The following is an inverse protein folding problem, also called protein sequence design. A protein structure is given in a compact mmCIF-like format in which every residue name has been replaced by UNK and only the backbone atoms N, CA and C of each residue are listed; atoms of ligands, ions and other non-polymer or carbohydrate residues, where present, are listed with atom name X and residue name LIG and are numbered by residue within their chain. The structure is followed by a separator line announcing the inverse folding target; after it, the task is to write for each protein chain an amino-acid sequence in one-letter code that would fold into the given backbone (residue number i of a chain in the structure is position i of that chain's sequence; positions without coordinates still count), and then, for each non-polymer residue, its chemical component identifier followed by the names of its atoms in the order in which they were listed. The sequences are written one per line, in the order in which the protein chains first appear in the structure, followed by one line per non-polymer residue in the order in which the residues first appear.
data_IF_228465964803
#
_entry.id   IF_228465964803
#
_cell.length_a   1.000
_cell.length_b   1.000
_cell.length_c   1.000
_cell.angle_alpha   90.00
_cell.angle_beta   90.00
_cell.angle_gamma   90.00
#
_symmetry.space_group_name_H-M   'P 1'
#
loop_
_entity.id
_entity.type
_entity.pdbx_description
1 polymer ?
#
# COMPACT_ATOMS: atom_id res chain seq x y z
N UNK A 1 -17.06 -17.38 -3.38
CA UNK A 1 -17.35 -17.37 -1.93
C UNK A 1 -16.64 -18.42 -1.51
N UNK A 2 -17.02 -19.96 -1.40
CA UNK A 2 -16.70 -20.64 -0.35
C UNK A 2 -14.83 -20.83 -0.29
N UNK A 3 -14.32 -20.24 -1.53
CA UNK A 3 -12.55 -20.40 -1.34
C UNK A 3 -12.19 -18.69 -0.78
N UNK A 4 -12.80 -17.97 -0.51
CA UNK A 4 -12.96 -16.38 0.05
C UNK A 4 -13.09 -17.22 1.29
N UNK A 5 -13.81 -17.61 2.18
CA UNK A 5 -14.42 -18.13 3.38
C UNK A 5 -13.27 -19.69 3.26
N UNK A 6 -12.36 -20.15 2.88
CA UNK A 6 -11.71 -20.67 3.26
C UNK A 6 -10.08 -20.30 3.52
N UNK A 7 -9.88 -19.20 3.05
CA UNK A 7 -8.89 -18.56 2.96
C UNK A 7 -9.02 -17.56 4.43
N UNK A 8 -10.21 -17.41 4.48
CA UNK A 8 -10.30 -16.95 6.31
C UNK A 8 -10.36 -17.63 6.99
N UNK A 9 -10.20 -18.63 6.93
CA UNK A 9 -10.88 -19.42 8.18
C UNK A 9 -9.28 -20.41 8.28
N UNK A 10 -8.81 -20.43 7.62
CA UNK A 10 -7.41 -21.75 7.80
C UNK A 10 -6.52 -20.46 8.18
N UNK A 11 -5.84 -20.07 9.45
CA UNK A 11 -4.46 -19.53 9.65
C UNK A 11 -3.52 -20.29 9.43
N UNK A 12 -3.49 -21.88 9.35
CA UNK A 12 -2.17 -22.65 9.26
C UNK A 12 -1.90 -23.01 7.91
N UNK A 13 -2.42 -22.97 6.75
CA UNK A 13 -2.42 -23.40 5.51
C UNK A 13 -1.00 -22.70 4.86
N UNK A 14 -0.51 -23.50 4.64
CA UNK A 14 0.77 -23.54 3.61
C UNK A 14 1.10 -24.00 2.45
N UNK A 15 -0.01 -24.31 1.95
CA UNK A 15 -0.53 -24.15 -0.09
C UNK A 15 -1.23 -23.61 -0.16
N UNK A 16 -1.73 -23.30 -1.29
CA UNK A 16 -3.14 -23.20 -1.36
C UNK A 16 -3.70 -23.88 -1.30
N UNK A 17 -3.48 -25.15 -1.99
CA UNK A 17 -4.18 -26.61 -2.32
C UNK A 17 -4.72 -26.35 -1.03
N UNK A 18 -3.91 -26.44 0.16
CA UNK A 18 -4.70 -26.49 1.83
C UNK A 18 -5.83 -25.71 1.89
N UNK A 19 -5.99 -25.15 1.24
CA UNK A 19 -8.08 -23.80 1.54
C UNK A 19 -8.43 -25.47 1.16
N UNK A 20 -8.90 -26.21 0.32
CA UNK A 20 -9.42 -26.95 -0.07
C UNK A 20 -9.84 -28.20 0.87
N UNK A 21 -9.33 -28.60 1.73
CA UNK A 21 -9.05 -29.15 2.76
C UNK A 21 -10.20 -28.35 4.13
N UNK A 22 -10.21 -27.17 4.22
CA UNK A 22 -11.29 -26.25 4.57
C UNK A 22 -12.52 -26.75 5.05
N UNK A 23 -13.00 -26.75 6.04
CA UNK A 23 -14.63 -27.87 6.47
C UNK A 23 -15.54 -26.72 5.23
N UNK A 24 -15.50 -25.51 5.10
CA UNK A 24 -16.04 -24.56 4.44
C UNK A 24 -16.03 -24.50 3.06
N UNK A 25 -15.10 -25.13 2.25
CA UNK A 25 -14.87 -25.28 0.83
C UNK A 25 -15.26 -27.04 0.75
N UNK A 26 -16.47 -27.33 -0.03
CA UNK A 26 -17.17 -28.26 -0.39
C UNK A 26 -16.25 -28.72 -1.44
N UNK A 27 -15.73 -28.08 -2.69
CA UNK A 27 -15.33 -28.64 -3.79
C UNK A 27 -14.60 -29.18 -3.55
N UNK A 28 -14.00 -29.78 -5.08
CA UNK A 28 -12.93 -30.65 -4.68
C UNK A 28 -11.10 -29.71 -4.84
N UNK A 29 -9.86 -29.89 -5.42
CA UNK A 29 -9.28 -29.02 -5.02
C UNK A 29 -8.41 -28.32 -6.81
N UNK A 30 -9.24 -29.51 -7.76
CA UNK A 30 -9.41 -29.15 -9.32
C UNK A 30 -10.36 -28.12 -9.14
N UNK A 31 -10.94 -27.87 -8.48
CA UNK A 31 -12.29 -26.80 -8.92
C UNK A 31 -11.75 -25.66 -7.94
N UNK A 32 -11.53 -25.32 -6.99
CA UNK A 32 -10.15 -24.58 -6.37
C UNK A 32 -9.43 -23.58 -7.95
N UNK A 33 -8.72 -24.38 -8.58
CA UNK A 33 -7.57 -24.18 -9.52
C UNK A 33 -8.36 -23.57 -10.90
N UNK A 34 -9.59 -24.04 -11.05
CA UNK A 34 -10.39 -23.97 -12.20
C UNK A 34 -10.81 -22.90 -11.96
N UNK A 35 -11.36 -22.44 -10.53
CA UNK A 35 -12.12 -21.06 -10.03
C UNK A 35 -11.37 -19.62 -10.02
N UNK A 36 -9.59 -20.24 -10.06
CA UNK A 36 -9.16 -19.14 -10.00
C UNK A 36 -8.72 -18.90 -11.80
N UNK A 37 -8.63 -19.87 -12.54
CA UNK A 37 -8.21 -19.45 -13.96
C UNK A 37 -8.71 -19.24 -14.88
N UNK A 38 -10.88 -19.48 -14.72
CA UNK A 38 -11.84 -18.67 -15.16
C UNK A 38 -12.57 -17.43 -14.79
N UNK A 39 -12.07 -16.94 -13.45
CA UNK A 39 -12.84 -16.12 -12.81
C UNK A 39 -12.16 -14.96 -13.62
N UNK A 40 -13.39 -13.98 -13.83
CA UNK A 40 -12.98 -12.60 -14.28
C UNK A 40 -12.81 -11.43 -13.28
N UNK A 41 -12.08 -9.89 -13.55
CA UNK A 41 -12.44 -9.27 -12.32
C UNK A 41 -12.17 -8.10 -13.13
N UNK A 42 -12.94 -7.35 -12.70
CA UNK A 42 -13.09 -5.69 -12.57
C UNK A 42 -12.24 -4.95 -11.29
N UNK A 43 -11.35 -4.35 -11.95
CA UNK A 43 -10.46 -3.47 -10.89
C UNK A 43 -11.42 -2.87 -10.07
N UNK A 44 -12.21 -2.11 -10.32
CA UNK A 44 -12.90 -1.51 -8.71
C UNK A 44 -13.70 -2.31 -8.22
N UNK A 45 -14.40 -2.98 -8.59
CA UNK A 45 -15.30 -4.38 -8.00
C UNK A 45 -14.85 -4.67 -6.48
N UNK A 46 -13.92 -4.58 -6.13
CA UNK A 46 -13.41 -4.87 -5.00
C UNK A 46 -13.63 -3.22 -4.03
N UNK A 47 -13.70 -2.41 -4.47
CA UNK A 47 -14.06 -0.78 -4.12
C UNK A 47 -15.42 -0.78 -4.09
N UNK A 48 -16.01 -1.35 -4.53
CA UNK A 48 -17.50 -1.16 -4.62
C UNK A 48 -18.04 -1.89 -3.88
N UNK A 49 -17.62 -2.97 -3.26
CA UNK A 49 -18.02 -4.22 -2.50
C UNK A 49 -17.94 -3.54 -1.31
N UNK A 50 -16.95 -2.72 -0.64
CA UNK A 50 -16.27 -2.41 0.86
C UNK A 50 -17.34 -0.92 0.59
N UNK A 51 -17.10 -0.23 -0.17
CA UNK A 51 -17.98 1.18 0.05
C UNK A 51 -19.17 1.56 0.58
N UNK A 52 -19.71 0.52 0.65
CA UNK A 52 -21.11 0.63 1.85
C UNK A 52 -20.58 0.72 3.18
N UNK A 53 -19.34 0.18 3.41
CA UNK A 53 -18.96 0.19 5.09
C UNK A 53 -17.80 0.94 5.42
N UNK A 54 -17.39 2.06 4.41
CA UNK A 54 -16.31 2.96 4.98
C UNK A 54 -16.96 4.11 5.72
N UNK A 55 -17.00 3.78 6.59
CA UNK A 55 -17.01 5.08 7.81
C UNK A 55 -16.69 6.30 7.18
N UNK A 56 -17.54 7.47 7.36
CA UNK A 56 -16.66 8.85 7.65
C UNK A 56 -15.93 9.40 8.53
N UNK A 57 -14.93 9.88 8.59
CA UNK A 57 -13.90 10.21 9.21
C UNK A 57 -14.65 10.98 10.30
N UNK A 58 -13.76 10.75 11.66
CA UNK A 58 -14.77 11.73 12.85
C UNK A 58 -13.74 12.59 13.39
N UNK A 59 -12.23 12.05 13.58
CA UNK A 59 -11.02 12.64 14.02
C UNK A 59 -10.42 13.87 13.34
N UNK A 60 -10.30 13.66 12.04
CA UNK A 60 -9.83 14.02 10.85
C UNK A 60 -10.82 14.46 9.89
N UNK A 61 -10.37 15.83 9.07
CA UNK A 61 -11.28 16.23 8.10
C UNK A 61 -10.68 15.21 6.57
N UNK A 62 -10.22 14.54 6.51
CA UNK A 62 -10.06 13.76 5.35
C UNK A 62 -10.18 12.34 5.30
N UNK A 63 -10.34 11.57 4.43
CA UNK A 63 -10.20 9.99 3.93
C UNK A 63 -8.67 10.14 3.88
N UNK A 64 -7.98 8.86 4.26
CA UNK A 64 -6.15 8.84 4.14
C UNK A 64 -6.68 7.56 3.23
N UNK A 65 -5.93 7.78 2.24
CA UNK A 65 -5.57 6.79 1.36
C UNK A 65 -3.62 5.99 1.04
N UNK A 66 -3.72 4.91 1.42
CA UNK A 66 -2.22 4.71 0.93
C UNK A 66 -2.14 3.78 -0.43
N UNK A 67 -1.04 4.29 -1.05
CA UNK A 67 -0.33 3.27 -1.94
C UNK A 67 1.26 2.91 -1.85
N UNK A 68 1.54 1.91 -2.02
CA UNK A 68 2.49 1.34 -2.15
C UNK A 68 2.47 0.26 -3.15
N UNK A 69 3.92 -0.49 -3.28
CA UNK A 69 4.33 -0.95 -4.21
C UNK A 69 5.08 -2.46 -3.79
N UNK A 70 4.60 -4.23 -4.17
CA UNK A 70 5.14 -4.81 -3.16
C UNK A 70 5.73 -6.33 -4.26
N UNK A 71 6.56 -6.25 -4.09
CA UNK A 71 7.13 -7.55 -4.94
C UNK A 71 6.69 -8.56 -4.93
N UNK A 72 6.44 -9.48 -5.81
CA UNK A 72 6.14 -10.76 -6.15
C UNK A 72 7.67 -11.52 -7.19
N UNK A 73 8.13 -12.16 -5.74
CA UNK A 73 9.26 -12.56 -6.46
C UNK A 73 8.93 -14.21 -7.17
N UNK A 74 9.78 -14.33 -8.44
CA UNK A 74 9.20 -15.58 -9.30
C UNK A 74 10.58 -15.87 -10.22
N UNK A 75 11.59 -16.14 -9.43
CA UNK A 75 12.87 -16.34 -10.19
C UNK A 75 12.77 -18.03 -10.90
N UNK A 76 12.31 -18.45 -10.72
CA UNK A 76 12.23 -19.71 -10.92
C UNK A 76 11.34 -20.54 -11.96
N UNK A 77 10.50 -19.17 -12.30
CA UNK A 77 9.03 -19.42 -12.99
C UNK A 77 9.66 -19.02 -14.49
N UNK A 78 10.44 -19.97 -15.49
CA UNK A 78 11.11 -19.45 -16.45
C UNK A 78 10.70 -19.06 -17.75
N UNK A 79 8.82 -19.95 -17.28
CA UNK A 79 7.73 -20.15 -18.48
C UNK A 79 6.37 -18.82 -17.69
N UNK A 80 6.93 -18.04 -16.65
CA UNK A 80 6.03 -16.78 -16.85
C UNK A 80 6.38 -15.60 -17.27
N UNK A 81 5.71 -15.05 -18.30
CA UNK A 81 5.82 -13.14 -18.95
C UNK A 81 6.12 -12.56 -18.10
N UNK A 82 6.33 -11.33 -18.52
CA UNK A 82 6.58 -10.34 -18.25
C UNK A 82 7.28 -10.06 -16.73
N UNK A 83 8.58 -11.03 -16.53
CA UNK A 83 9.31 -10.63 -15.49
C UNK A 83 10.52 -10.15 -15.43
N UNK A 84 10.64 -8.77 -14.63
CA UNK A 84 11.66 -7.95 -14.84
C UNK A 84 12.11 -8.20 -13.28
N UNK A 85 12.87 -7.42 -13.62
CA UNK A 85 14.17 -7.47 -12.13
C UNK A 85 13.26 -6.23 -11.02
N UNK A 86 13.51 -6.57 -10.23
CA UNK A 86 12.39 -6.49 -8.83
C UNK A 86 13.24 -6.05 -7.35
N UNK A 87 13.10 -5.19 -7.01
CA UNK A 87 13.13 -5.05 -5.21
C UNK A 87 13.29 -6.41 -4.28
N UNK A 88 14.32 -6.89 -3.96
CA UNK A 88 14.16 -7.37 -3.08
C UNK A 88 14.80 -7.63 -1.42
N UNK A 89 13.49 -6.97 -0.30
CA UNK A 89 13.55 -6.38 0.56
C UNK A 89 14.49 -7.38 1.80
N UNK A 90 14.30 -8.80 1.72
CA UNK A 90 15.16 -9.65 2.47
C UNK A 90 16.17 -10.25 2.17
N UNK A 91 17.67 -9.14 2.06
CA UNK A 91 18.82 -9.90 1.48
C UNK A 91 19.51 -10.72 2.44
N UNK A 92 19.76 -11.49 2.34
CA UNK A 92 21.73 -12.47 2.40
C UNK A 92 22.82 -11.06 2.46
N UNK A 93 23.30 -11.10 3.53
CA UNK A 93 24.28 -10.17 3.46
C UNK A 93 25.00 -10.51 2.19
N UNK A 94 25.54 -9.57 1.66
CA UNK A 94 26.42 -8.87 0.41
C UNK A 94 26.13 -9.60 -0.75
N UNK A 95 24.50 -9.78 -1.13
CA UNK A 95 23.74 -10.19 -2.23
C UNK A 95 23.25 -8.53 -2.38
N UNK A 96 23.23 -8.94 -3.91
CA UNK A 96 22.18 -7.04 -4.62
C UNK A 96 21.10 -7.34 -3.80
N UNK A 97 19.79 -6.28 -3.79
CA UNK A 97 18.82 -5.83 -3.38
C UNK A 97 17.90 -6.41 -4.41
N UNK A 98 17.93 -7.28 -5.69
CA UNK A 98 17.37 -7.55 -6.99
C UNK A 98 16.76 -9.13 -6.69
N UNK A 99 15.95 -9.31 -7.42
CA UNK A 99 15.36 -10.42 -8.08
C UNK A 99 14.47 -10.41 -8.81
N UNK A 100 14.03 -11.53 -10.02
CA UNK A 100 13.14 -11.70 -10.66
C UNK A 100 11.97 -11.78 -9.90
N UNK A 101 10.58 -11.30 -10.85
CA UNK A 101 9.35 -11.29 -10.69
C UNK A 101 8.75 -10.30 -11.07
N UNK A 102 7.48 -10.13 -10.97
CA UNK A 102 6.18 -9.26 -10.55
C UNK A 102 6.20 -8.42 -9.35
N UNK A 103 5.45 -7.07 -10.16
CA UNK A 103 5.53 -6.13 -8.81
C UNK A 103 3.98 -5.59 -9.03
N UNK A 104 3.37 -5.55 -8.08
CA UNK A 104 1.73 -5.13 -7.94
C UNK A 104 1.93 -3.45 -6.99
N UNK A 105 0.91 -2.61 -7.69
CA UNK A 105 0.66 -1.40 -6.69
C UNK A 105 -0.65 -2.13 -6.13
N UNK A 106 -0.92 -1.19 -5.52
CA UNK A 106 -2.39 -1.23 -4.20
C UNK A 106 -2.08 0.26 -3.72
N UNK A 107 -3.78 0.56 -3.68
CA UNK A 107 -4.11 1.56 -3.25
C UNK A 107 -5.25 0.94 -1.90
N UNK A 108 -5.19 1.64 -1.00
CA UNK A 108 -5.94 1.11 0.24
C UNK A 108 -6.37 2.29 0.96
N UNK A 109 -7.26 2.46 1.51
CA UNK A 109 -7.94 3.14 2.66
C UNK A 109 -7.35 2.71 3.79
N UNK A 110 -6.72 4.30 4.74
CA UNK A 110 -6.46 3.82 6.00
C UNK A 110 -7.28 4.37 7.31
N UNK A 111 -8.22 3.42 7.88
CA UNK A 111 -9.01 3.87 8.35
C UNK A 111 -8.75 4.39 10.03
N UNK A 112 -9.55 5.74 10.54
CA UNK A 112 -9.33 6.06 12.15
C UNK A 112 -8.96 4.46 12.91
N UNK A 113 -8.25 4.98 13.74
CA UNK A 113 -8.51 3.80 14.73
C UNK A 113 -9.69 3.53 15.99
N UNK A 114 -10.71 2.29 15.38
CA UNK A 114 -11.73 2.09 16.05
C UNK A 114 -10.96 1.67 17.43
N UNK A 115 -12.28 2.15 18.67
CA UNK A 115 -12.41 1.29 19.84
C UNK A 115 -12.32 0.17 19.86
N UNK A 116 -11.15 -1.14 20.63
CA UNK A 116 -11.05 -2.19 20.92
C UNK A 116 -10.79 -3.02 19.57
N UNK A 117 -10.20 -2.12 18.20
CA UNK A 117 -9.82 -2.83 16.97
C UNK A 117 -7.98 -1.97 16.74
N UNK A 118 -7.52 -2.74 16.10
CA UNK A 118 -5.97 -2.85 16.21
C UNK A 118 -6.08 -1.68 15.08
N UNK A 119 -4.83 -0.73 15.24
CA UNK A 119 -4.84 0.50 14.41
C UNK A 119 -3.83 -0.11 12.67
N UNK A 120 -3.85 -1.68 13.10
CA UNK A 120 -3.06 -2.53 12.05
C UNK A 120 -4.20 -2.50 10.68
N UNK A 121 -5.33 -2.01 11.08
CA UNK A 121 -6.44 -2.28 9.76
C UNK A 121 -5.91 -1.39 8.69
N UNK A 122 -6.23 -1.92 6.96
CA UNK A 122 -6.66 -1.17 5.95
C UNK A 122 -7.73 -2.16 5.51
N UNK A 123 -7.97 -1.22 4.27
CA UNK A 123 -9.49 -1.40 3.53
C UNK A 123 -8.59 -1.52 1.90
N UNK A 124 -8.40 -2.72 1.71
CA UNK A 124 -7.87 -2.79 0.18
C UNK A 124 -9.01 -2.25 -0.88
N UNK A 125 -8.70 -1.11 -1.79
CA UNK A 125 -9.48 -0.97 -2.70
C UNK A 125 -9.03 -1.30 -4.11
N UNK A 126 -7.91 -1.02 -4.59
CA UNK A 126 -7.36 -1.42 -6.21
C UNK A 126 -5.95 -2.19 -5.96
N UNK A 127 -5.92 -3.14 -6.57
CA UNK A 127 -4.47 -3.66 -6.70
C UNK A 127 -4.36 -4.07 -8.27
N UNK A 128 -3.46 -3.79 -8.52
CA UNK A 128 -3.19 -4.77 -10.64
C UNK A 128 -1.56 -4.56 -10.14
N UNK A 129 -0.85 -5.23 -11.63
CA UNK A 129 0.16 -6.03 -11.45
C UNK A 129 0.43 -4.38 -12.41
N UNK A 130 1.97 -4.08 -12.20
CA UNK A 130 2.37 -3.38 -12.79
C UNK A 130 3.69 -4.25 -13.49
N UNK A 131 3.11 -4.07 -15.15
CA UNK A 131 3.79 -3.91 -15.75
C UNK A 131 5.54 -3.90 -16.15
N UNK A 132 6.42 -4.58 -16.62
CA UNK A 132 7.84 -4.46 -16.70
C UNK A 132 7.94 -3.00 -17.54
N UNK A 133 7.33 -2.53 -18.53
CA UNK A 133 7.40 -1.64 -19.00
C UNK A 133 6.82 -0.11 -18.60
N UNK A 134 5.85 -0.27 -17.92
CA UNK A 134 5.34 0.93 -16.72
C UNK A 134 6.25 1.19 -16.13
N UNK A 135 6.28 2.68 -15.01
CA UNK A 135 6.56 3.34 -14.35
C UNK A 135 5.37 2.70 -13.01
N UNK A 136 5.87 1.93 -12.06
CA UNK A 136 5.25 1.35 -11.55
C UNK A 136 4.62 1.97 -10.16
N UNK A 137 4.97 3.52 -9.94
CA UNK A 137 4.90 4.68 -9.10
C UNK A 137 3.36 5.34 -10.05
N UNK A 138 3.36 5.33 -11.24
CA UNK A 138 2.54 6.12 -12.12
C UNK A 138 1.27 5.23 -12.19
N UNK A 139 1.30 3.89 -12.10
CA UNK A 139 0.52 2.82 -12.04
C UNK A 139 -0.33 2.97 -11.09
N UNK A 140 0.35 3.40 -9.54
CA UNK A 140 -0.42 4.32 -8.23
C UNK A 140 -1.07 4.81 -8.43
N UNK A 141 -0.75 6.03 -9.45
CA UNK A 141 -1.41 7.64 -10.01
C UNK A 141 -2.54 6.77 -10.77
N UNK A 142 -2.68 6.18 -11.61
CA UNK A 142 -3.70 5.68 -12.21
C UNK A 142 -4.43 5.04 -11.30
N UNK A 143 -4.38 4.23 -10.79
CA UNK A 143 -5.80 3.70 -9.79
C UNK A 143 -5.90 4.63 -8.61
N UNK A 144 -5.64 6.05 -8.41
CA UNK A 144 -5.94 7.07 -7.51
C UNK A 144 -7.02 8.03 -8.29
N UNK A 145 -6.78 8.34 -9.68
CA UNK A 145 -7.58 8.69 -10.66
C UNK A 145 -8.50 8.35 -10.79
N UNK A 146 -8.42 6.37 -11.20
CA UNK A 146 -9.85 5.66 -11.18
C UNK A 146 -10.68 6.08 -9.76
N UNK A 147 -10.04 5.86 -8.68
CA UNK A 147 -10.64 6.29 -7.22
C UNK A 147 -11.56 7.40 -7.54
N UNK A 148 -10.98 8.82 -7.45
CA UNK A 148 -11.33 10.11 -7.69
C UNK A 148 -12.69 10.51 -8.67
N UNK A 149 -12.08 9.68 -9.68
CA UNK A 149 -13.32 9.58 -10.79
C UNK A 149 -14.76 9.09 -10.74
N UNK A 150 -14.82 8.07 -10.04
CA UNK A 150 -15.55 7.02 -9.52
C UNK A 150 -16.61 7.30 -8.80
N UNK A 151 -17.87 8.07 -8.96
CA UNK A 151 -18.78 8.48 -8.19
C UNK A 151 -19.93 7.61 -7.44
N UNK A 152 -19.51 6.60 -7.83
CA UNK A 152 -20.32 5.10 -6.54
C UNK A 152 -19.48 5.26 -5.63
N UNK A 153 -17.98 5.66 -5.74
CA UNK A 153 -17.55 6.03 -4.30
C UNK A 153 -17.01 7.06 -3.62
N UNK A 154 -17.13 7.64 -2.48
CA UNK A 154 -16.91 8.05 -1.34
C UNK A 154 -15.95 9.04 -1.26
N UNK A 155 -15.45 9.46 -2.60
CA UNK A 155 -13.68 9.86 -2.87
C UNK A 155 -13.73 11.23 -3.32
N UNK A 156 -14.46 11.26 -4.64
CA UNK A 156 -14.50 12.42 -5.94
C UNK A 156 -14.66 13.68 -4.54
N UNK A 157 -15.92 13.42 -4.04
CA UNK A 157 -16.26 14.61 -3.58
C UNK A 157 -15.41 15.39 -2.00
N UNK A 158 -15.07 13.74 -0.70
CA UNK A 158 -14.45 14.20 0.12
C UNK A 158 -12.83 14.77 0.25
N UNK A 159 -12.20 15.53 1.31
CA UNK A 159 -11.31 15.64 1.15
C UNK A 159 -9.71 14.52 1.39
N UNK A 160 -9.15 13.81 0.63
CA UNK A 160 -8.46 13.01 0.44
C UNK A 160 -6.99 13.32 0.94
N UNK A 161 -6.38 12.40 1.43
CA UNK A 161 -5.02 12.81 1.86
C UNK A 161 -4.24 11.29 1.53
N UNK A 162 -3.24 11.18 0.86
CA UNK A 162 -2.32 10.33 0.25
C UNK A 162 -1.41 9.72 0.60
N UNK A 163 -0.71 8.76 1.39
CA UNK A 163 0.18 8.68 1.70
C UNK A 163 1.16 7.78 0.74
N UNK A 164 2.36 8.07 0.31
CA UNK A 164 3.73 7.13 -0.40
C UNK A 164 4.97 7.32 0.63
N UNK A 165 5.74 6.45 -0.11
CA UNK A 165 7.18 6.23 0.35
C UNK A 165 8.09 7.53 -0.37
N UNK A 166 9.12 7.39 -0.29
CA UNK A 166 10.21 8.23 -1.14
C UNK A 166 9.87 7.96 -2.85
N UNK A 167 9.22 6.67 -3.63
CA UNK A 167 9.08 7.01 -4.39
C UNK A 167 8.04 7.84 -5.16
N UNK A 168 7.21 7.74 -4.33
CA UNK A 168 6.03 9.02 -4.86
C UNK A 168 6.54 10.37 -4.61
N UNK A 169 7.87 10.49 -3.86
CA UNK A 169 7.63 12.26 -3.93
C UNK A 169 8.19 12.38 -5.15
N UNK A 170 8.25 11.77 -6.19
CA UNK A 170 8.58 11.96 -7.63
C UNK A 170 8.01 13.32 -8.28
N UNK A 171 8.60 13.81 -9.24
CA UNK A 171 7.97 15.18 -10.09
C UNK A 171 6.70 14.73 -10.93
N UNK A 172 7.20 13.16 -11.71
CA UNK A 172 6.07 12.66 -12.53
C UNK A 172 5.26 12.22 -11.71
N UNK A 173 5.24 11.60 -10.74
CA UNK A 173 4.08 11.22 -9.87
C UNK A 173 2.92 12.22 -9.47
N UNK A 174 3.37 12.99 -8.65
CA UNK A 174 3.13 14.37 -8.22
C UNK A 174 2.37 15.35 -8.78
N UNK A 175 2.83 15.20 -10.37
CA UNK A 175 2.44 15.92 -11.79
C UNK A 175 1.40 15.37 -12.30
N UNK A 176 1.11 13.71 -12.50
CA UNK A 176 -0.03 12.84 -12.34
C UNK A 176 -1.17 13.36 -12.03
N UNK A 177 -1.07 13.10 -10.45
CA UNK A 177 -2.72 13.16 -9.60
C UNK A 177 -2.41 14.85 -9.77
N UNK A 178 -1.92 16.06 -10.20
CA UNK A 178 -2.22 17.51 -10.15
C UNK A 178 -3.68 17.84 -9.94
N UNK A 179 -4.33 17.20 -10.97
CA UNK A 179 -5.41 18.24 -11.61
C UNK A 179 -6.68 17.26 -10.51
N UNK A 180 -6.61 16.77 -9.38
CA UNK A 180 -7.76 16.08 -8.32
C UNK A 180 -7.52 17.73 -7.74
N UNK A 181 -8.50 18.05 -7.65
CA UNK A 181 -8.43 19.40 -6.57
C UNK A 181 -8.82 19.00 -5.08
N UNK A 182 -9.12 17.80 -4.79
CA UNK A 182 -9.53 17.16 -3.68
C UNK A 182 -8.68 16.51 -3.09
N UNK A 183 -7.69 16.31 -3.68
CA UNK A 183 -6.29 15.10 -3.33
C UNK A 183 -4.89 16.34 -2.74
N UNK A 184 -4.75 15.57 -1.46
CA UNK A 184 -3.44 15.94 -1.50
C UNK A 184 -2.55 15.06 -1.26
N UNK A 185 -1.23 14.74 -1.41
CA UNK A 185 -0.11 13.71 -1.88
C UNK A 185 0.53 14.15 -0.20
N UNK A 186 0.66 13.25 0.39
CA UNK A 186 2.05 13.51 1.63
C UNK A 186 2.80 12.04 0.98
N UNK A 187 4.33 12.88 0.56
CA UNK A 187 5.31 11.92 -0.25
C UNK A 187 6.65 11.95 1.51
N UNK A 188 7.35 11.14 1.43
CA UNK A 188 8.42 11.56 2.10
C UNK A 188 9.50 11.65 0.62
N UNK A 189 10.28 12.93 1.52
CA UNK A 189 11.43 13.18 0.48
C UNK A 189 12.84 12.37 1.10
N UNK A 190 13.58 12.21 0.50
CA UNK A 190 15.17 11.70 0.29
C UNK A 190 16.15 13.16 1.23
N UNK A 191 17.29 12.45 2.12
CA UNK A 191 17.76 13.89 2.86
C UNK A 191 18.82 14.75 2.44
N UNK A 192 19.00 14.16 0.87
CA UNK A 192 19.88 14.67 -0.33
C UNK A 192 19.15 15.47 -1.26
N UNK A 193 17.65 16.04 -1.12
CA UNK A 193 17.11 16.58 -1.95
C UNK A 193 17.39 17.89 -1.69
N UNK A 194 17.16 19.11 -2.76
CA UNK A 194 17.59 20.39 -2.73
C UNK A 194 15.96 20.69 -3.47
N UNK A 195 15.35 21.68 -2.67
CA UNK A 195 13.96 22.79 -2.93
C UNK A 195 14.29 24.04 -3.28
N UNK A 196 13.45 24.90 -3.38
CA UNK A 196 13.87 26.09 -3.55
C UNK A 196 12.76 27.23 -2.63
N UNK A 197 12.67 28.16 -2.57
CA UNK A 197 11.57 29.43 -2.50
C UNK A 197 10.85 30.03 -3.44
N UNK A 198 9.74 30.24 -3.62
CA UNK A 198 9.41 30.72 -4.64
C UNK A 198 10.13 31.94 -4.76
N UNK A 199 10.70 32.71 -6.14
CA UNK A 199 11.28 33.64 -6.25
C UNK A 199 10.20 35.00 -6.03
N UNK A 200 10.60 36.04 -5.08
CA UNK A 200 10.23 37.28 -4.66
C UNK A 200 10.92 38.38 -5.51
N UNK A 201 10.62 38.99 -6.57
CA UNK A 201 10.86 40.37 -7.25
C UNK A 201 11.57 41.35 -5.93
N UNK A 202 12.72 42.05 -6.41
CA UNK A 202 12.95 42.84 -5.51
C UNK A 202 12.73 44.32 -6.43
N UNK A 203 12.31 44.91 -5.89
CA UNK A 203 11.67 46.33 -6.57
C UNK A 203 12.98 46.89 -8.25
N UNK A 204 14.59 46.52 -7.64
CA UNK A 204 15.42 46.88 -8.37
C UNK A 204 15.28 46.20 -10.07
N UNK A 205 15.12 45.10 -9.71
CA UNK A 205 15.13 43.94 -11.11
C UNK A 205 14.38 44.42 -12.36
N UNK A 206 15.21 44.07 -13.34
CA UNK A 206 15.05 44.37 -14.71
C UNK A 206 13.80 43.54 -15.32
N UNK A 207 12.36 44.07 -15.69
CA UNK A 207 11.34 42.77 -16.40
C UNK A 207 12.42 42.62 -17.15
N UNK A 208 13.17 42.67 -18.06
CA UNK A 208 14.12 41.50 -19.28
C UNK A 208 14.35 40.52 -18.74
N UNK A 209 13.75 39.35 -19.87
CA UNK A 209 14.54 38.19 -19.48
C UNK A 209 13.13 37.05 -19.07
N UNK A 210 14.04 35.77 -19.26
CA UNK A 210 13.28 34.61 -18.95
C UNK A 210 12.44 34.89 -17.31
N UNK A 211 11.15 34.44 -16.98
CA UNK A 211 10.77 34.83 -15.78
C UNK A 211 11.49 33.92 -14.76
N UNK A 212 12.12 34.19 -13.73
CA UNK A 212 12.91 33.20 -12.35
C UNK A 212 11.69 32.98 -11.27
N UNK A 213 11.47 31.73 -11.35
CA UNK A 213 10.50 31.46 -10.72
C UNK A 213 11.21 30.75 -9.55
N UNK A 214 12.33 30.51 -9.44
CA UNK A 214 12.91 29.88 -8.16
C UNK A 214 13.92 30.93 -7.07
N UNK A 215 13.81 31.28 -5.77
CA UNK A 215 14.19 31.58 -5.43
C UNK A 215 15.70 30.86 -4.41
N UNK A 216 16.03 31.58 -3.23
CA UNK A 216 17.07 30.35 -2.63
C UNK A 216 16.77 29.21 -2.53
N UNK A 217 18.09 28.64 -2.63
CA UNK A 217 18.32 27.11 -2.83
C UNK A 217 17.96 26.88 -1.33
N UNK A 218 17.13 25.28 -0.89
CA UNK A 218 17.06 24.73 0.15
C UNK A 218 17.48 23.39 0.64
N UNK A 219 18.45 23.24 0.71
CA UNK A 219 18.99 21.61 1.27
C UNK A 219 18.78 21.01 2.18
N UNK A 220 18.53 19.70 1.94
CA UNK A 220 17.61 19.14 3.11
C UNK A 220 19.39 18.67 3.87
N UNK A 221 20.13 18.53 3.37
CA UNK A 221 21.38 18.09 3.65
C UNK A 221 21.74 19.24 5.10
N UNK A 222 22.19 20.24 4.04
CA UNK A 222 22.66 21.33 4.85
C UNK A 222 21.81 22.54 5.58
N UNK A 223 21.86 23.21 6.70
CA UNK A 223 21.31 23.12 7.81
C UNK A 223 21.08 25.06 7.46
N UNK A 224 22.23 25.02 7.04
CA UNK A 224 22.89 26.78 6.62
C UNK A 224 22.01 27.60 5.64
N UNK A 225 21.22 26.52 4.83
CA UNK A 225 20.77 27.30 3.76
C UNK A 225 18.96 27.20 3.94
N UNK A 226 18.55 26.72 5.47
CA UNK A 226 17.36 26.32 5.55
C UNK A 226 17.14 27.82 6.64
N UNK A 227 16.25 29.20 5.89
CA UNK A 227 15.53 29.56 6.63
C UNK A 227 14.55 29.14 7.90
N UNK A 228 14.30 30.32 8.29
CA UNK A 228 13.46 30.29 9.61
C UNK A 228 11.84 28.93 9.49
N UNK A 229 11.08 28.41 9.90
CA UNK A 229 10.09 27.58 9.42
C UNK A 229 9.00 28.99 9.52
N UNK A 230 8.15 28.87 8.56
CA UNK A 230 6.98 29.04 8.50
C UNK A 230 6.21 28.96 10.11
N UNK A 231 6.11 27.86 10.82
CA UNK A 231 5.43 26.97 11.12
C UNK A 231 5.71 26.20 12.06
N UNK A 232 6.12 26.13 13.59
CA UNK A 232 6.51 24.96 14.55
C UNK A 232 5.18 24.33 15.12
N UNK A 233 5.13 23.32 15.34
CA UNK A 233 4.67 22.79 16.95
C UNK A 233 5.46 21.57 17.23
N UNK A 234 5.08 21.00 18.69
CA UNK A 234 5.37 19.87 19.25
C UNK A 234 3.99 18.94 19.50
N UNK A 235 4.48 18.19 19.25
CA UNK A 235 3.51 17.13 19.35
C UNK A 235 4.22 15.76 20.48
N UNK A 236 3.55 15.13 21.25
CA UNK A 236 3.95 14.68 22.29
C UNK A 236 3.17 12.97 21.79
N UNK A 237 4.10 12.16 21.74
CA UNK A 237 3.39 10.76 21.70
C UNK A 237 4.38 9.47 22.80
N UNK A 238 3.21 8.50 22.67
CA UNK A 238 3.10 7.70 24.05
C UNK A 238 3.87 6.23 22.55
N UNK A 239 4.87 5.58 22.82
CA UNK A 239 5.25 4.36 21.87
C UNK A 239 3.85 3.34 22.60
N UNK A 240 4.15 2.07 22.07
CA UNK A 240 3.22 1.10 22.70
C UNK A 240 4.11 0.22 24.01
N UNK A 241 5.24 0.70 24.32
CA UNK A 241 6.04 0.17 25.47
C UNK A 241 5.79 1.16 26.97
N UNK A 242 4.89 2.32 26.54
CA UNK A 242 4.88 3.50 27.29
C UNK A 242 6.05 4.45 27.27
N UNK A 243 7.02 4.29 26.56
CA UNK A 243 8.03 5.72 26.47
C UNK A 243 7.51 6.52 25.69
N UNK A 244 7.85 7.57 26.30
CA UNK A 244 6.66 9.00 25.58
C UNK A 244 8.34 9.93 24.89
N UNK A 245 7.55 10.43 23.88
CA UNK A 245 8.57 10.91 22.98
C UNK A 245 7.78 12.81 22.49
N UNK A 246 8.78 13.65 22.58
CA UNK A 246 8.39 14.79 22.01
C UNK A 246 8.76 14.82 20.89
N UNK A 247 8.02 15.45 19.66
CA UNK A 247 8.22 15.57 17.95
C UNK A 247 7.81 16.95 17.86
N UNK A 248 8.85 17.57 17.64
CA UNK A 248 8.88 19.01 17.10
C UNK A 248 8.60 18.72 15.10
N UNK A 249 7.60 19.26 14.60
CA UNK A 249 7.26 19.52 13.53
C UNK A 249 7.34 20.73 12.97
N UNK A 250 8.40 21.20 11.86
CA UNK A 250 8.18 22.54 11.73
C UNK A 250 8.07 22.13 9.91
N UNK A 251 7.09 23.55 9.06
CA UNK A 251 6.88 23.27 7.93
C UNK A 251 7.42 25.37 7.03
N UNK A 252 7.55 24.49 6.26
CA UNK A 252 7.98 25.51 5.32
C UNK A 252 7.37 25.44 3.92
N UNK A 253 6.16 26.69 3.91
CA UNK A 253 5.09 26.66 2.50
C UNK A 253 5.93 27.37 1.68
N UNK A 254 4.90 27.22 0.26
CA UNK A 254 4.85 27.82 -1.03
C UNK A 254 6.24 27.40 -1.48
N UNK A 255 7.04 25.91 -0.93
CA UNK A 255 8.54 25.40 -1.72
C UNK A 255 8.16 24.93 -2.86
N UNK A 256 9.25 25.42 -4.06
CA UNK A 256 9.34 24.31 -5.07
C UNK A 256 9.79 23.18 -5.55
N UNK A 257 9.89 23.16 -6.40
CA UNK A 257 11.05 21.50 -6.58
C UNK A 257 11.13 21.89 -8.68
N UNK A 258 12.46 21.64 -9.04
CA UNK A 258 12.62 21.44 -10.44
C UNK A 258 11.56 20.33 -11.29
N UNK A 259 11.41 20.12 -11.72
CA UNK A 259 10.60 19.41 -12.85
C UNK A 259 11.69 18.50 -13.65
N UNK A 260 12.70 17.76 -13.57
CA UNK A 260 13.12 16.51 -13.87
C UNK A 260 12.61 15.61 -14.69
N UNK A 261 12.15 15.30 -15.43
CA UNK A 261 11.47 14.05 -16.25
C UNK A 261 12.03 13.54 -17.36
N UNK A 262 12.94 12.74 -18.01
CA UNK A 262 13.75 12.52 -19.18
C UNK A 262 12.46 12.20 -19.92
N UNK A 263 12.29 12.53 -20.68
CA UNK A 263 12.92 13.45 -21.80
C UNK A 263 12.43 14.78 -21.95
N UNK A 264 11.12 15.00 -21.22
CA UNK A 264 10.44 16.26 -20.67
C UNK A 264 10.65 17.13 -19.42
N UNK A 265 10.52 17.96 -19.37
CA UNK A 265 10.51 18.72 -18.34
C UNK A 265 9.01 19.08 -18.08
N UNK A 266 8.82 18.73 -16.30
CA UNK A 266 7.64 18.81 -16.10
C UNK A 266 7.52 20.36 -15.18
N UNK A 267 6.32 21.31 -15.26
CA UNK A 267 6.20 22.33 -15.22
C UNK A 267 5.80 22.48 -13.66
N UNK A 268 6.64 21.96 -12.66
CA UNK A 268 6.51 21.72 -11.52
C UNK A 268 6.46 23.08 -10.46
N UNK A 269 7.14 24.05 -10.80
CA UNK A 269 6.80 25.40 -10.75
C UNK A 269 5.74 26.13 -10.63
N UNK A 270 4.64 25.79 -10.93
CA UNK A 270 3.31 25.95 -11.26
C UNK A 270 2.71 25.36 -9.70
N UNK A 271 3.27 24.07 -9.13
CA UNK A 271 2.70 23.53 -7.85
C UNK A 271 3.53 23.60 -6.62
N UNK A 272 3.07 25.27 -6.19
CA UNK A 272 3.51 25.14 -4.47
C UNK A 272 3.44 24.17 -3.93
N UNK A 273 3.96 23.60 -2.97
CA UNK A 273 4.45 22.55 -1.75
C UNK A 273 4.61 22.96 -0.45
N UNK A 274 3.79 22.69 0.90
CA UNK A 274 4.90 22.23 2.12
C UNK A 274 5.94 21.50 2.04
N UNK A 275 6.55 21.63 2.50
CA UNK A 275 7.81 20.84 3.19
C UNK A 275 7.89 20.85 4.74
N UNK A 276 7.43 20.19 5.49
CA UNK A 276 7.59 19.67 6.53
C UNK A 276 8.85 18.62 7.35
N UNK A 277 9.29 18.75 8.03
CA UNK A 277 10.32 18.44 9.08
C UNK A 277 9.71 17.99 10.25
N UNK A 278 10.00 16.75 10.25
CA UNK A 278 9.73 15.91 11.91
C UNK A 278 11.14 15.30 12.63
N UNK A 279 11.05 15.96 13.60
CA UNK A 279 12.50 15.81 14.81
C UNK A 279 11.78 14.68 16.04
N UNK A 280 12.47 13.73 15.97
CA UNK A 280 11.65 12.93 17.71
C UNK A 280 12.84 13.08 18.28
N UNK A 281 12.59 13.58 19.58
CA UNK A 281 13.39 13.17 20.83
C UNK A 281 12.81 12.44 21.74
N UNK A 282 13.36 11.60 23.03
CA UNK A 282 13.45 10.75 23.92
C UNK A 282 13.27 11.71 24.99
N UNK A 283 12.85 11.13 26.48
CA UNK A 283 12.34 12.05 27.59
C UNK A 283 13.44 12.86 27.99
N UNK A 284 14.76 12.02 27.92
CA UNK A 284 15.65 12.80 27.90
C UNK A 284 16.55 13.81 27.01
N UNK A 285 15.87 14.19 26.21
CA UNK A 285 15.95 15.30 25.30
C UNK A 285 17.02 15.12 24.07
N UNK A 286 17.20 13.72 24.39
CA UNK A 286 18.05 13.09 22.76
C UNK A 286 17.72 11.87 21.67
N UNK A 287 18.01 12.88 20.32
CA UNK A 287 17.73 12.25 19.11
C UNK A 287 17.46 10.74 19.78
N UNK A 288 16.09 10.52 19.22
CA UNK A 288 15.13 9.47 19.19
C UNK A 288 15.57 8.67 18.05
N UNK A 289 15.70 9.34 16.93
CA UNK A 289 16.34 9.08 15.52
C UNK A 289 17.31 9.93 14.76
N UNK A 290 18.05 9.01 14.52
CA UNK A 290 19.29 9.99 14.14
C UNK A 290 19.13 10.85 12.29
N UNK A 291 17.89 11.02 11.98
CA UNK A 291 17.82 11.51 10.63
C UNK A 291 16.45 12.14 11.13
N UNK A 292 15.90 13.01 10.32
CA UNK A 292 14.81 13.85 10.00
C UNK A 292 13.43 13.23 9.65
N UNK A 293 12.65 13.13 9.84
CA UNK A 293 11.33 12.71 8.70
C UNK A 293 10.88 13.96 7.95
N UNK A 294 11.27 13.93 6.84
CA UNK A 294 11.11 15.24 5.45
C UNK A 294 9.50 14.49 4.99
N UNK A 295 8.49 15.29 4.82
CA UNK A 295 7.18 15.21 3.84
C UNK A 295 7.61 16.16 2.82
N UNK A 296 6.97 15.69 1.56
CA UNK A 296 6.16 16.78 0.82
C UNK A 296 4.90 16.63 0.85
N UNK A 297 4.26 17.81 1.07
CA UNK A 297 2.79 18.02 1.05
C UNK A 297 2.29 18.87 0.06
N UNK A 298 1.87 18.54 -1.25
CA UNK A 298 1.13 18.81 -2.51
C UNK A 298 -0.04 18.48 -2.69
N UNK A 299 -0.84 19.79 -3.06
CA UNK A 299 -2.35 19.78 -3.24
C UNK A 299 -2.92 20.99 -3.10
N UNK A 300 -4.34 21.20 -3.54
CA UNK A 300 -4.39 22.93 -3.82
C UNK A 300 -5.12 22.65 -2.52
N UNK A 301 -5.45 21.94 -1.53
CA UNK A 301 -6.34 22.46 -0.70
C UNK A 301 -5.51 21.54 0.84
N UNK A 302 -3.71 21.65 0.64
CA UNK A 302 -2.78 20.91 1.60
C UNK A 302 -3.00 22.18 2.81
N UNK A 303 -3.63 23.08 2.80
CA UNK A 303 -3.64 24.02 3.93
C UNK A 303 -5.14 23.64 4.88
N UNK A 304 -5.66 22.97 4.53
CA UNK A 304 -6.78 22.02 5.25
C UNK A 304 -5.92 21.39 6.03
N UNK A 305 -5.14 20.29 6.25
CA UNK A 305 -4.07 19.94 6.94
C UNK A 305 -3.44 20.42 7.59
N UNK A 306 -3.46 20.05 8.91
CA UNK A 306 -2.35 20.46 10.27
C UNK A 306 -1.22 19.81 10.63
N UNK A 307 -0.36 20.22 10.84
CA UNK A 307 1.03 19.60 10.70
C UNK A 307 0.78 18.33 11.84
N UNK A 308 0.05 18.36 12.74
CA UNK A 308 -0.12 16.87 13.45
C UNK A 308 -0.79 16.13 12.61
N UNK A 309 -2.06 16.31 12.08
CA UNK A 309 -2.63 15.71 11.15
C UNK A 309 -1.60 14.71 9.65
N UNK A 310 -0.91 15.51 9.20
CA UNK A 310 0.45 15.17 8.50
C UNK A 310 1.16 14.19 8.95
N UNK A 311 1.83 13.93 9.99
CA UNK A 311 2.42 13.33 10.16
C UNK A 311 2.04 12.36 10.73
N UNK A 312 0.95 12.01 11.48
CA UNK A 312 0.32 11.02 11.80
C UNK A 312 -0.13 10.16 10.85
N UNK A 313 -0.57 10.76 9.71
CA UNK A 313 -1.01 10.18 8.29
C UNK A 313 -0.43 9.47 7.80
N UNK A 314 0.98 10.17 7.72
CA UNK A 314 2.70 9.52 7.28
C UNK A 314 2.32 8.16 7.95
N UNK A 315 2.87 8.45 9.39
CA UNK A 315 2.97 7.04 9.96
C UNK A 315 2.13 5.77 10.06
N UNK A 316 0.95 6.49 9.45
CA UNK A 316 -0.15 5.10 9.42
C UNK A 316 -0.04 4.80 7.70
N UNK A 317 1.18 5.22 7.43
CA UNK A 317 1.39 4.46 6.03
C UNK A 317 2.25 2.70 6.35
N UNK A 318 2.69 3.03 7.12
CA UNK A 318 3.32 1.41 7.73
C UNK A 318 2.28 0.59 8.32
N UNK A 319 0.89 0.63 7.87
CA UNK A 319 -0.29 -0.54 8.17
C UNK A 319 -0.56 -1.15 6.83
N UNK A 320 -0.04 -0.18 5.40
CA UNK A 320 0.33 -1.13 4.20
C UNK A 320 1.46 -2.45 4.35
N UNK A 321 2.50 -2.09 5.05
CA UNK A 321 3.62 -2.99 5.03
C UNK A 321 3.54 -3.98 6.37
N UNK A 322 2.00 -3.99 7.46
CA UNK A 322 1.84 -4.79 8.18
C UNK A 322 0.27 -5.72 6.90
N UNK A 323 -0.28 -5.63 6.42
CA UNK A 323 -1.29 -5.95 5.11
C UNK A 323 -0.23 -6.61 4.19
N UNK A 324 0.71 -6.25 4.21
CA UNK A 324 1.42 -6.76 2.34
C UNK A 324 1.90 -8.21 3.69
N UNK A 325 2.96 -8.12 4.73
CA UNK A 325 3.68 -8.71 5.54
C UNK A 325 2.14 -10.58 6.14
N UNK A 326 1.14 -9.50 6.94
CA UNK A 326 -0.15 -10.42 6.83
C UNK A 326 -0.30 -11.40 5.57
N UNK A 327 -0.81 -10.51 4.56
CA UNK A 327 -1.23 -11.21 3.30
C UNK A 327 -0.06 -12.65 2.71
N UNK A 328 0.78 -12.14 2.84
CA UNK A 328 2.49 -12.85 2.42
C UNK A 328 2.38 -14.28 3.29
N UNK A 329 2.12 -13.91 4.71
CA UNK A 329 2.22 -14.71 5.36
C UNK A 329 1.03 -16.17 6.49
N UNK A 330 -0.31 -15.13 5.79
CA UNK A 330 -1.48 -15.64 6.60
C UNK A 330 -2.23 -15.70 5.57
N UNK A 331 -2.00 -15.31 4.33
CA UNK A 331 -3.44 -15.49 3.33
C UNK A 331 -2.92 -16.22 2.30
N UNK A 332 -1.41 -16.78 2.04
CA UNK A 332 -0.49 -17.13 0.68
C UNK A 332 -0.83 -16.09 -0.15
N UNK A 333 -0.96 -14.75 0.08
CA UNK A 333 -0.73 -13.66 -1.04
C UNK A 333 -0.36 -13.82 -2.09
N UNK A 334 1.47 -14.88 -2.26
CA UNK A 334 2.69 -15.26 -2.87
C UNK A 334 2.65 -16.35 -3.24
N UNK A 335 1.22 -16.95 -2.35
CA UNK A 335 1.62 -18.79 -2.58
C UNK A 335 1.39 -19.20 -3.77
N UNK A 336 0.21 -18.67 -4.49
CA UNK A 336 -0.18 -19.45 -5.79
C UNK A 336 1.11 -19.08 -7.16
N UNK A 337 1.71 -20.19 -7.41
CA UNK A 337 2.63 -20.06 -7.95
C UNK A 337 2.24 -20.87 -9.71
N UNK A 338 2.21 -19.85 -10.18
CA UNK A 338 1.44 -20.50 -11.69
C UNK A 338 2.53 -19.83 -13.35
N UNK A 339 2.19 -20.41 -13.67
CA UNK A 339 3.00 -19.76 -15.10
C UNK A 339 2.20 -18.74 -16.27
N UNK A 340 1.26 -18.69 -15.91
CA UNK A 340 0.09 -17.78 -16.31
C UNK A 340 0.10 -16.49 -15.56
N UNK A 341 0.06 -15.05 -15.97
CA UNK A 341 -0.17 -13.74 -15.13
C UNK A 341 -1.55 -13.97 -14.94
N UNK A 342 -2.25 -13.98 -15.46
CA UNK A 342 -3.86 -13.66 -14.98
C UNK A 342 -3.92 -14.54 -13.89
N UNK A 343 -3.78 -15.75 -13.93
CA UNK A 343 -4.50 -16.68 -12.87
C UNK A 343 -3.34 -15.91 -11.50
N UNK A 344 -2.38 -15.83 -11.54
CA UNK A 344 -1.53 -15.00 -10.59
C UNK A 344 -2.13 -13.17 -10.02
N UNK A 345 -2.51 -12.56 -11.20
CA UNK A 345 -3.68 -11.74 -10.56
C UNK A 345 -5.36 -12.26 -10.60
N UNK A 346 -5.32 -13.00 -10.91
CA UNK A 346 -6.70 -13.42 -10.06
C UNK A 346 -6.70 -13.96 -8.61
N UNK A 347 -5.49 -14.45 -8.42
CA UNK A 347 -5.25 -14.98 -6.66
C UNK A 347 -5.18 -13.74 -5.90
N UNK A 348 -4.62 -12.83 -6.39
CA UNK A 348 -4.17 -11.61 -5.96
C UNK A 348 -5.42 -10.86 -5.41
N UNK A 349 -6.46 -10.99 -6.30
CA UNK A 349 -7.02 -10.13 -6.29
C UNK A 349 -8.28 -10.71 -4.90
N UNK A 350 -8.26 -12.12 -5.56
CA UNK A 350 -8.98 -12.97 -4.22
C UNK A 350 -8.53 -12.57 -2.72
N UNK A 351 -6.95 -13.36 -2.43
CA UNK A 351 -6.33 -12.72 -1.03
C UNK A 351 -6.82 -10.94 -0.59
N UNK A 352 -7.02 -9.87 -1.71
CA UNK A 352 -7.62 -8.68 -1.17
C UNK A 352 -9.24 -8.79 -0.34
N UNK A 353 -9.78 -9.51 -1.65
CA UNK A 353 -11.33 -9.57 -0.99
C UNK A 353 -11.21 -10.40 0.07
N UNK A 354 -10.41 -11.30 0.45
CA UNK A 354 -10.69 -12.19 1.65
C UNK A 354 -10.28 -11.21 3.15
N UNK A 355 -8.99 -10.44 2.25
CA UNK A 355 -8.53 -9.56 3.25
C UNK A 355 -9.70 -8.49 4.17
N UNK A 356 -10.17 -7.82 3.22
CA UNK A 356 -11.98 -7.21 3.58
C UNK A 356 -12.94 -7.79 4.25
N UNK A 357 -13.11 -8.78 3.94
CA UNK A 357 -13.95 -10.18 4.39
C UNK A 357 -13.56 -10.24 6.13
N UNK A 358 -12.25 -10.38 5.98
CA UNK A 358 -11.55 -10.16 7.10
C UNK A 358 -11.77 -9.09 8.20
N UNK A 359 -11.87 -7.36 7.49
CA UNK A 359 -12.17 -6.32 7.83
C UNK A 359 -13.81 -6.37 8.34
N UNK A 360 -14.05 -6.70 7.35
CA UNK A 360 -15.85 -6.66 7.73
C UNK A 360 -15.93 -7.46 9.17
N UNK A 361 -15.52 -8.27 8.98
CA UNK A 361 -15.96 -9.08 10.73
C UNK A 361 -15.29 -8.82 11.65
N UNK A 362 -14.47 -7.70 12.11
CA UNK A 362 -13.96 -7.17 13.06
C UNK A 362 -14.19 -7.46 14.25
N UNK A 363 -15.85 -6.76 14.16
CA UNK A 363 -16.60 -6.18 15.11
C UNK A 363 -17.36 -7.44 15.78
N UNK A 364 -17.67 -8.83 15.10
CA UNK A 364 -18.07 -9.99 14.98
C UNK A 364 -17.13 -10.72 15.55
N UNK A 365 -16.26 -10.62 15.19
CA UNK A 365 -14.57 -11.84 16.41
C UNK A 365 -14.59 -10.87 17.69
N UNK A 366 -14.53 -9.62 17.89
CA UNK A 366 -14.29 -9.27 18.85
C UNK A 366 -15.32 -10.16 20.55
N UNK A 367 -16.41 -10.05 20.03
CA UNK A 367 -17.22 -10.69 20.74
C UNK A 367 -17.37 -12.19 20.82
N UNK A 368 -16.61 -12.78 20.42
CA UNK A 368 -16.51 -14.55 20.46
C UNK A 368 -14.88 -14.76 20.92
N UNK A 369 -15.06 -14.63 22.53
CA UNK A 369 -13.73 -15.32 23.29
C UNK A 369 -14.16 -16.89 23.17
N UNK A 370 -13.10 -17.31 23.40
CA UNK A 370 -13.13 -18.97 23.40
C UNK A 370 -13.95 -18.78 24.84
N UNK A 371 -14.25 -20.39 25.45
CA UNK A 371 -15.00 -20.18 27.25
C UNK A 371 -14.07 -19.97 27.99
N UNK A 372 -12.57 -20.81 27.54
CA UNK A 372 -11.81 -20.47 28.85
C UNK A 372 -10.58 -19.10 28.59
N UNK A 373 -10.82 -18.19 27.67
CA UNK A 373 -10.30 -17.00 27.06
C UNK A 373 -11.11 -16.08 27.97
N UNK A 374 -12.70 -16.11 28.17
CA UNK A 374 -13.19 -15.34 28.94
C UNK A 374 -12.78 -14.36 30.05
N UNK A 375 -11.56 -14.57 30.90
CA UNK A 375 -11.54 -14.69 32.47
C UNK A 375 -9.91 -14.01 32.35
N UNK A 376 -9.50 -14.26 31.52
CA UNK A 376 -7.89 -13.90 31.06
C UNK A 376 -7.97 -12.07 31.17
N UNK A 377 -7.19 -11.36 31.56
CA UNK A 377 -6.75 -10.42 31.85
C UNK A 377 -6.93 -9.72 30.83
N UNK A 378 -6.02 -10.44 29.52
CA UNK A 378 -5.44 -10.23 28.69
C UNK A 378 -6.93 -9.87 27.49
N UNK A 379 -7.73 -10.85 27.96
CA UNK A 379 -8.62 -10.64 26.74
C UNK A 379 -9.53 -9.38 26.96
N UNK A 380 -9.29 -8.76 28.12
CA UNK A 380 -10.60 -7.32 28.50
C UNK A 380 -9.51 -6.23 27.65
N UNK A 381 -9.01 -6.21 27.13
CA UNK A 381 -7.47 -4.75 26.56
C UNK A 381 -7.35 -5.55 25.04
N UNK A 382 -8.00 -6.65 24.77
CA UNK A 382 -7.33 -7.15 23.06
C UNK A 382 -8.08 -6.79 22.50
N UNK A 383 -7.42 -5.61 21.38
CA UNK A 383 -7.62 -4.96 19.75
C UNK A 383 -7.72 -6.13 19.04
N UNK A 384 -9.22 -5.88 18.52
CA UNK A 384 -9.27 -7.06 17.39
C UNK A 384 -8.19 -6.76 15.74
N UNK A 385 -7.11 -7.54 16.20
CA UNK A 385 -6.43 -7.55 14.67
C UNK A 385 -6.75 -8.61 13.47
N UNK A 386 -5.83 -8.20 12.33
CA UNK A 386 -6.45 -9.62 11.47
C UNK A 386 -6.22 -10.92 11.52
N UNK A 387 -5.13 -11.15 12.54
CA UNK A 387 -4.76 -12.57 12.67
C UNK A 387 -6.01 -13.11 13.79
N UNK A 388 -6.56 -12.32 15.18
CA UNK A 388 -7.57 -12.51 15.56
C UNK A 388 -8.96 -12.86 14.98
N UNK A 389 -9.03 -11.82 13.85
CA UNK A 389 -10.15 -12.30 13.12
C UNK A 389 -10.33 -13.78 12.61
N UNK A 390 -9.19 -13.92 11.74
CA UNK A 390 -9.33 -14.74 11.15
C UNK A 390 -8.82 -15.97 11.82
N UNK A 391 -8.30 -16.43 12.79
CA UNK A 391 -8.53 -17.18 13.94
C UNK A 391 -9.69 -17.49 14.70
N UNK A 392 -10.81 -16.79 14.83
CA UNK A 392 -12.42 -16.89 14.69
C UNK A 392 -12.53 -16.90 13.55
N UNK A 393 -12.70 -16.64 12.34
CA UNK A 393 -13.66 -16.75 10.99
C UNK A 393 -14.21 -18.04 10.80
N UNK A 394 -13.75 -18.96 11.25
CA UNK A 394 -14.52 -20.43 11.16
C UNK A 394 -15.64 -20.50 12.16
N UNK A 395 -15.51 -19.86 13.12
CA UNK A 395 -16.66 -19.97 14.52
C UNK A 395 -17.71 -18.80 13.57
N UNK A 396 -17.34 -17.64 13.19
CA UNK A 396 -18.09 -16.77 12.39
C UNK A 396 -18.82 -17.04 11.49
N UNK A 397 -18.52 -18.06 10.31
CA UNK A 397 -19.09 -18.68 9.45
C UNK A 397 -20.27 -19.74 9.81
N UNK A 398 -20.03 -20.18 10.65
CA UNK A 398 -20.34 -21.43 11.42
C UNK A 398 -21.82 -20.80 11.59
N UNK A 399 -21.77 -19.88 12.69
CA UNK A 399 -22.65 -18.89 13.25
C UNK A 399 -23.62 -18.50 12.11
N UNK A 400 -23.69 -18.09 11.03
CA UNK A 400 -23.99 -17.64 10.27
C UNK A 400 -24.63 -19.02 9.77
N UNK A 401 -24.30 -19.81 9.50
CA UNK A 401 -24.89 -21.43 8.71
C UNK A 401 -24.63 -21.71 7.58
N UNK A 402 -23.39 -21.02 7.28
CA UNK A 402 -22.39 -22.09 6.57
C UNK A 402 -22.43 -23.41 6.96
N UNK A 403 -22.76 -24.77 6.05
CA UNK A 403 -22.60 -25.99 6.82
C UNK A 403 -21.21 -26.54 6.58
N UNK A 404 -20.48 -26.62 8.12
CA UNK A 404 -19.32 -27.46 7.85
C UNK A 404 -19.33 -28.66 7.52
N UNK A 405 -18.73 -29.05 6.58
CA UNK A 405 -18.76 -30.72 6.25
C UNK A 405 -17.26 -31.13 6.68
N UNK A 406 -17.49 -32.58 7.46
CA UNK A 406 -16.27 -33.46 7.38
C UNK A 406 -15.20 -32.76 6.64
N UNK A 407 -13.83 -32.94 7.25
CA UNK A 407 -12.86 -32.93 6.16
C UNK A 407 -12.73 -33.80 5.26
N UNK A 408 -12.41 -33.28 4.11
CA UNK A 408 -12.02 -34.38 2.94
C UNK A 408 -10.53 -35.17 3.21
N UNK A 409 -11.07 -36.69 3.01
CA UNK A 409 -9.55 -37.06 3.09
C UNK A 409 -8.66 -36.74 1.91
N UNK A 410 -7.51 -37.08 2.32
CA UNK A 410 -6.65 -35.92 1.01
C UNK A 410 -6.38 -37.71 -0.06
N UNK A 411 -7.27 -37.10 -1.43
CA UNK A 411 -7.13 -37.99 -2.41
C UNK A 411 -5.64 -37.92 -3.34
N UNK A 412 -5.36 -38.99 -3.94
CA UNK A 412 -4.22 -39.09 -4.87
C UNK A 412 -4.91 -38.05 -6.61
N UNK A 413 -4.76 -37.29 -7.18
CA UNK A 413 -4.79 -37.38 -8.54
C UNK A 413 -4.70 -38.57 -9.24
N UNK A 414 -5.72 -38.41 -9.90
CA UNK A 414 -6.02 -39.28 -11.00
C UNK A 414 -4.59 -39.69 -11.80
N UNK A 415 -3.78 -38.67 -11.52
CA UNK A 415 -2.75 -38.13 -12.99
C UNK A 415 -3.21 -37.92 -14.48
N UNK A 416 -2.32 -37.97 -15.08
CA UNK A 416 -2.31 -37.97 -16.71
C UNK A 416 -2.85 -39.36 -17.20
N UNK A 417 -3.62 -39.53 -18.12
CA UNK A 417 -4.11 -40.20 -19.01
C UNK A 417 -2.49 -41.20 -19.58
N UNK A 418 -2.06 -42.10 -19.59
CA UNK A 418 -1.02 -42.84 -20.36
C UNK A 418 -0.94 -42.47 -21.58
N UNK A 419 0.03 -41.98 -22.41
CA UNK A 419 0.30 -42.15 -23.14
C UNK A 419 0.23 -40.42 -23.66
N UNK A 420 -0.32 -39.38 -22.60
CA UNK A 420 -0.59 -37.97 -22.81
C UNK A 420 0.46 -37.02 -22.49
N UNK A 421 0.97 -37.18 -23.71
CA UNK A 421 2.57 -35.98 -24.10
C UNK A 421 1.84 -34.38 -23.40
N UNK A 422 2.60 -33.36 -23.19
CA UNK A 422 2.84 -32.20 -22.75
C UNK A 422 3.77 -31.41 -23.98
N UNK A 423 3.22 -30.46 -25.17
CA UNK A 423 3.76 -29.30 -25.42
C UNK A 423 4.66 -28.46 -24.18
N UNK A 424 5.86 -28.54 -24.25
CA UNK A 424 6.69 -27.89 -23.25
C UNK A 424 6.08 -26.36 -23.65
N UNK A 425 5.94 -25.45 -22.36
CA UNK A 425 6.32 -24.14 -22.71
C UNK A 425 7.35 -23.49 -22.91
N UNK A 426 7.26 -22.73 -23.65
CA UNK A 426 8.37 -21.53 -24.08
C UNK A 426 8.93 -20.94 -23.00
N UNK A 427 10.36 -20.97 -22.73
CA UNK A 427 10.98 -19.93 -22.20
C UNK A 427 10.79 -18.80 -22.26
N UNK A 428 10.70 -17.99 -21.38
CA UNK A 428 10.23 -16.47 -21.39
C UNK A 428 11.88 -15.47 -20.86
N UNK A 429 12.14 -14.49 -21.61
CA UNK A 429 13.23 -14.16 -21.45
C UNK A 429 12.72 -12.90 -20.33
N UNK A 430 14.08 -12.80 -19.23
CA UNK A 430 13.60 -11.97 -18.15
C UNK A 430 13.63 -10.48 -18.98
N UNK A 431 12.97 -9.49 -18.66
CA UNK A 431 13.00 -8.03 -19.40
C UNK A 431 13.77 -7.43 -18.49
N UNK A 432 14.54 -6.15 -18.94
CA UNK A 432 15.24 -5.58 -18.62
C UNK A 432 14.85 -4.02 -18.93
N UNK A 433 14.26 -3.19 -18.06
CA UNK A 433 13.66 -1.70 -18.29
C UNK A 433 14.77 -0.98 -19.30
N UNK A 434 14.66 -0.44 -20.35
CA UNK A 434 15.48 0.43 -21.04
C UNK A 434 16.19 -0.36 -22.25
N UNK A 435 16.43 -1.82 -21.84
CA UNK A 435 16.77 -2.70 -23.70
C UNK A 435 15.93 -2.27 -24.57
N UNK A 436 16.24 -1.11 -25.51
CA UNK A 436 15.52 -1.30 -27.00
C UNK A 436 15.57 -2.97 -27.40
N UNK A 437 14.49 -2.94 -27.46
CA UNK A 437 14.27 -4.56 -28.63
C UNK A 437 15.12 -4.68 -29.76
N UNK A 438 16.70 -5.61 -29.61
CA UNK A 438 17.55 -6.49 -30.29
C UNK A 438 16.64 -6.05 -32.09
N UNK A 439 17.10 -5.43 -33.22
CA UNK A 439 16.44 -5.00 -34.18
C UNK A 439 16.80 -6.36 -34.56
N UNK A 440 15.74 -7.07 -35.20
CA UNK A 440 15.96 -8.24 -36.13
C UNK A 440 16.41 -8.44 -36.95
N UNK A 441 17.36 -9.48 -37.16
CA UNK A 441 18.49 -9.76 -37.91
C UNK A 441 17.88 -10.16 -39.49
#
# INVERSE_FOLDING_TARGET
MELVDAICSNPHARSVVEYCLTPCFRLSYSTLFKAVAEMTWDETALAHVVAPYLSQPQERPFKLLGVDVTPQPRQYAHTLADRGMIYQPNMVKGNKPITIGHQYSTVALLPEVEEGVSSSWIVPLLSRRAHTDEDKELVGAEQMDTLLKDNRLPFGHALCAEVGDTSYSKPAYLHANRHHGNLVTIARARGTRTFYRQYVATSEESEAGHPTWYGGAFSLKDETTRPEPDETIIVTERSRRGKVYRVEIKAWHNMLMRGKYKPKRLPMHRYPFSLVQAVRYDEQGALACQRPLWLIVVGERRHELNLSDIYHAYHQRFDLEHFFRFGKQKLLLAGFQTPEGVREENWWQLVHLAYAQLWMARHVAHNLPRPWERNLPSMKTCRTSPSLVQRNFGRIVRQIGTPAKPPKPRGNSPGRRKGTKLTPRPRQKVLVKNQQPAKPA
#
